data_IF_648464860373
#
_entry.id   IF_648464860373
#
_cell.length_a   1.000
_cell.length_b   1.000
_cell.length_c   1.000
_cell.angle_alpha   90.00
_cell.angle_beta   90.00
_cell.angle_gamma   90.00
#
_symmetry.space_group_name_H-M   'P 1'
#
loop_
_entity.id
_entity.type
_entity.pdbx_description
1 polymer ?
#
# COMPACT_ATOMS: atom_id res chain seq x y z
N UNK A 1 12.48 -5.66 -4.09
CA UNK A 1 12.85 -6.09 -5.42
C UNK A 1 13.13 -5.08 -6.20
N UNK A 2 11.94 -4.23 -6.14
CA UNK A 2 12.16 -3.00 -6.86
C UNK A 2 13.43 -1.95 -6.76
N UNK A 3 13.62 -1.89 -5.02
CA UNK A 3 15.15 -1.30 -5.44
C UNK A 3 16.60 -1.66 -5.70
N UNK A 4 16.70 -3.38 -5.84
CA UNK A 4 17.77 -3.85 -6.23
C UNK A 4 18.03 -3.32 -8.09
N UNK A 5 16.64 -3.01 -8.74
CA UNK A 5 16.67 -2.91 -9.89
C UNK A 5 16.93 -1.40 -10.61
N UNK A 6 17.25 -0.69 -9.58
CA UNK A 6 17.68 1.15 -9.67
C UNK A 6 19.10 0.97 -10.47
N UNK A 7 19.30 1.26 -11.83
CA UNK A 7 20.53 1.01 -12.05
C UNK A 7 21.97 1.63 -11.95
N UNK A 8 21.68 2.85 -11.34
CA UNK A 8 22.34 3.75 -10.54
C UNK A 8 22.77 3.13 -8.95
N UNK A 9 24.26 2.73 -8.80
CA UNK A 9 24.27 2.03 -7.39
C UNK A 9 24.12 2.99 -5.96
N UNK A 10 24.62 4.38 -6.56
CA UNK A 10 24.54 5.56 -5.39
C UNK A 10 22.94 5.69 -5.18
N UNK A 11 22.35 5.81 -6.43
CA UNK A 11 21.02 5.66 -6.10
C UNK A 11 19.86 4.43 -5.22
N UNK A 12 20.29 3.70 -5.56
CA UNK A 12 20.43 2.11 -4.81
C UNK A 12 20.48 1.87 -3.49
N UNK A 13 22.14 2.23 -3.63
CA UNK A 13 22.51 2.75 -2.06
C UNK A 13 21.52 3.43 -0.93
N UNK A 14 20.89 4.58 -1.41
CA UNK A 14 20.46 5.47 -0.94
C UNK A 14 18.98 5.42 -0.96
N UNK A 15 18.46 4.25 -1.57
CA UNK A 15 16.84 3.54 -1.03
C UNK A 15 16.91 3.12 -0.63
N UNK A 16 18.14 1.72 -0.29
CA UNK A 16 17.96 0.74 0.77
C UNK A 16 18.15 1.15 2.44
N UNK A 17 18.92 2.76 2.37
CA UNK A 17 18.71 3.45 3.40
C UNK A 17 17.69 3.51 4.33
N UNK A 18 16.99 4.26 3.08
CA UNK A 18 15.66 5.13 3.54
C UNK A 18 14.47 4.40 3.61
N UNK A 19 14.46 3.06 3.03
CA UNK A 19 13.26 2.09 3.13
C UNK A 19 13.21 1.80 4.73
N UNK A 20 11.55 2.24 4.65
CA UNK A 20 10.76 1.45 6.23
C UNK A 20 11.38 0.46 6.85
N UNK A 21 11.75 0.90 8.20
CA UNK A 21 12.06 -0.68 8.96
C UNK A 21 10.61 -1.05 9.35
N UNK A 22 10.53 -2.50 8.56
CA UNK A 22 9.74 -3.53 9.27
C UNK A 22 9.39 -3.84 10.85
N UNK A 23 8.24 -2.69 11.51
CA UNK A 23 8.10 -3.32 12.39
C UNK A 23 7.45 -4.70 12.63
N UNK A 24 7.79 -5.81 12.98
CA UNK A 24 7.91 -6.87 12.99
C UNK A 24 6.10 -7.13 13.63
N UNK A 25 5.08 -6.41 12.63
CA UNK A 25 3.91 -6.99 12.14
C UNK A 25 2.71 -6.31 13.21
N UNK A 26 3.47 -6.16 14.32
CA UNK A 26 2.21 -5.85 15.99
C UNK A 26 1.89 -4.83 16.02
N UNK A 27 2.39 -3.77 15.20
CA UNK A 27 2.30 -2.27 15.82
C UNK A 27 2.36 -1.39 14.71
N UNK A 28 1.71 0.10 14.74
CA UNK A 28 1.67 1.21 13.59
C UNK A 28 2.32 1.81 14.31
N UNK A 29 3.13 2.04 13.25
CA UNK A 29 4.85 3.10 14.25
C UNK A 29 4.82 4.37 13.40
N UNK A 30 4.20 4.71 12.33
CA UNK A 30 4.35 5.87 11.32
C UNK A 30 3.04 7.03 11.05
N UNK A 31 3.20 7.52 11.46
CA UNK A 31 1.90 8.23 11.12
C UNK A 31 2.18 9.65 9.73
N UNK A 32 3.20 9.57 9.30
CA UNK A 32 3.89 10.70 7.76
C UNK A 32 4.07 9.22 6.50
N UNK A 33 3.32 9.84 5.58
CA UNK A 33 3.77 9.09 4.32
C UNK A 33 5.53 9.53 4.12
N UNK A 34 5.93 8.23 3.68
CA UNK A 34 7.18 8.08 3.27
C UNK A 34 7.73 8.16 1.95
N UNK A 35 8.46 8.86 0.66
CA UNK A 35 8.95 8.81 -0.08
C UNK A 35 10.04 7.96 -0.37
N UNK A 36 9.87 6.69 -1.38
CA UNK A 36 11.36 5.93 -1.84
C UNK A 36 11.36 5.91 -2.97
N UNK A 37 12.48 6.35 -3.40
CA UNK A 37 13.51 7.16 -3.04
C UNK A 37 13.19 8.80 -2.68
N UNK A 38 13.45 9.68 -2.30
CA UNK A 38 13.43 11.06 -2.40
C UNK A 38 12.79 11.67 -3.82
N UNK A 39 13.81 11.43 -4.48
CA UNK A 39 14.11 11.56 -6.37
C UNK A 39 13.31 10.45 -6.30
N UNK A 40 12.45 10.89 -7.89
CA UNK A 40 12.25 9.57 -8.90
C UNK A 40 13.21 8.47 -9.10
N UNK A 41 13.30 7.63 -9.08
CA UNK A 41 14.47 6.44 -9.64
C UNK A 41 14.23 6.10 -11.30
N UNK A 42 15.07 6.12 -11.82
CA UNK A 42 15.27 5.42 -13.15
C UNK A 42 14.73 3.50 -12.83
N UNK A 43 13.63 3.09 -13.52
CA UNK A 43 14.05 1.76 -13.68
C UNK A 43 13.69 1.30 -14.94
N UNK A 44 14.37 0.37 -15.58
CA UNK A 44 13.84 -0.32 -16.72
C UNK A 44 12.67 -1.77 -16.26
N UNK A 45 11.68 -1.87 -16.82
CA UNK A 45 10.34 -2.57 -17.26
C UNK A 45 10.17 -3.53 -18.40
N UNK A 46 10.81 -4.38 -18.92
CA UNK A 46 11.03 -4.78 -20.04
C UNK A 46 11.75 -3.81 -21.44
N UNK A 47 10.99 -3.57 -22.22
CA UNK A 47 11.36 -2.82 -23.24
C UNK A 47 10.73 -1.17 -22.94
N UNK A 48 10.67 -1.17 -21.91
CA UNK A 48 10.16 0.43 -21.54
C UNK A 48 11.06 1.13 -20.08
N UNK A 49 11.39 2.17 -20.29
CA UNK A 49 11.54 2.67 -18.37
C UNK A 49 10.95 3.55 -18.32
N UNK A 50 10.54 3.66 -16.91
CA UNK A 50 9.69 4.33 -15.84
C UNK A 50 11.13 5.10 -15.06
N UNK A 51 10.01 6.34 -14.59
CA UNK A 51 10.86 7.04 -13.16
C UNK A 51 9.42 6.92 -11.92
N UNK A 52 10.35 5.88 -11.44
CA UNK A 52 9.30 5.77 -10.00
C UNK A 52 9.37 6.23 -8.87
N UNK A 53 8.56 6.82 -8.34
CA UNK A 53 8.80 7.19 -6.57
C UNK A 53 7.51 6.82 -6.13
N UNK A 54 7.61 5.84 -5.18
CA UNK A 54 6.94 4.60 -4.29
C UNK A 54 6.43 5.85 -3.20
N UNK A 55 5.16 5.71 -2.81
CA UNK A 55 5.11 6.89 -1.55
C UNK A 55 4.13 5.64 -0.80
N UNK A 56 4.84 5.48 0.77
CA UNK A 56 4.26 4.90 1.57
C UNK A 56 3.33 5.47 2.31
N UNK A 57 2.18 5.13 2.75
CA UNK A 57 1.61 5.51 3.96
C UNK A 57 0.61 5.05 4.98
N UNK A 58 0.30 5.07 6.28
CA UNK A 58 -0.57 4.22 6.88
C UNK A 58 -1.75 3.93 6.45
N UNK A 59 -2.35 4.10 5.70
CA UNK A 59 -3.70 3.94 5.18
C UNK A 59 -4.80 4.21 6.02
N UNK A 60 -6.18 2.97 6.01
CA UNK A 60 -7.09 3.21 7.11
C UNK A 60 -7.17 2.03 8.11
N UNK A 61 -7.71 2.64 8.69
CA UNK A 61 -7.02 1.82 10.37
C UNK A 61 -8.17 0.33 9.92
N UNK A 62 -7.84 -0.68 9.79
CA UNK A 62 -8.22 -1.49 10.06
C UNK A 62 -8.85 -2.42 11.39
N UNK A 63 -10.11 -2.60 11.85
CA UNK A 63 -11.19 -2.86 12.56
C UNK A 63 -10.63 -3.77 13.90
N UNK A 64 -9.79 -4.75 13.32
CA UNK A 64 -8.84 -5.37 14.47
C UNK A 64 -7.59 -4.73 14.96
N UNK A 65 -6.81 -4.02 14.28
CA UNK A 65 -5.57 -3.49 13.83
C UNK A 65 -5.16 -2.94 15.85
N UNK A 66 -3.94 -3.26 16.17
CA UNK A 66 -3.66 -2.92 16.87
C UNK A 66 -2.78 -1.46 17.25
N UNK A 67 -2.55 -0.86 18.43
CA UNK A 67 -1.37 0.51 18.33
C UNK A 67 -2.05 1.44 17.93
N UNK A 68 -3.54 1.90 17.63
CA UNK A 68 -4.14 3.20 17.60
C UNK A 68 -5.05 3.38 19.15
N UNK A 69 -5.02 2.63 19.79
CA UNK A 69 -5.44 3.14 21.06
C UNK A 69 -4.34 2.24 22.40
N UNK A 70 -4.23 3.37 23.37
CA UNK A 70 -3.78 2.59 24.80
C UNK A 70 -4.48 2.66 25.76
N UNK A 71 -4.32 2.28 27.05
CA UNK A 71 -4.70 2.39 28.37
C UNK A 71 -5.67 3.65 28.59
N UNK A 72 -5.34 4.60 28.21
CA UNK A 72 -6.20 6.33 28.40
C UNK A 72 -7.02 6.32 27.61
N UNK A 73 -7.24 5.65 26.57
CA UNK A 73 -8.14 5.57 25.13
C UNK A 73 -7.35 5.84 23.95
N UNK A 74 -8.06 6.64 22.82
CA UNK A 74 -6.92 7.04 21.72
C UNK A 74 -5.95 7.61 21.56
N UNK A 75 -4.85 6.55 20.92
CA UNK A 75 -3.25 7.29 20.96
C UNK A 75 -3.16 8.51 20.19
N UNK A 76 -3.26 9.50 20.83
CA UNK A 76 -3.04 10.67 20.28
C UNK A 76 -1.15 11.11 19.70
N UNK A 77 -1.18 11.65 18.52
CA UNK A 77 -0.14 11.89 17.46
C UNK A 77 0.41 13.32 17.20
N UNK A 78 1.47 14.02 17.47
CA UNK A 78 1.79 14.92 16.05
C UNK A 78 1.67 14.77 14.89
N UNK A 79 1.25 16.00 14.21
CA UNK A 79 1.13 15.18 12.79
C UNK A 79 1.63 16.89 12.13
N UNK A 80 2.50 16.89 10.77
CA UNK A 80 2.48 18.66 10.35
C UNK A 80 1.84 19.47 10.27
N UNK A 81 0.32 19.02 9.86
CA UNK A 81 -0.75 19.57 10.02
C UNK A 81 -1.45 19.85 10.88
N UNK A 82 -0.84 20.10 12.12
CA UNK A 82 -2.05 20.78 13.51
C UNK A 82 -1.00 20.72 14.41
N UNK A 83 -1.23 22.14 14.81
CA UNK A 83 -0.48 22.58 15.91
C UNK A 83 -0.88 21.73 17.51
N UNK A 84 -1.58 20.75 17.51
CA UNK A 84 -2.17 20.25 18.69
C UNK A 84 -2.31 18.26 18.44
N UNK A 85 -1.89 17.54 19.56
CA UNK A 85 -1.92 16.25 19.09
C UNK A 85 -3.09 15.93 18.62
N UNK A 86 -3.47 15.28 17.54
CA UNK A 86 -4.90 14.72 16.84
C UNK A 86 -4.82 12.85 17.15
N UNK A 87 -6.09 12.19 17.11
CA UNK A 87 -6.14 10.81 17.15
C UNK A 87 -5.08 10.38 15.88
N UNK A 88 -4.42 9.05 16.25
CA UNK A 88 -3.58 8.34 15.41
C UNK A 88 -4.61 7.82 14.18
N UNK A 89 -5.62 7.53 14.27
CA UNK A 89 -6.63 7.27 13.16
C UNK A 89 -7.31 8.29 11.62
N UNK A 90 -7.29 9.57 13.08
CA UNK A 90 -7.68 10.72 12.04
C UNK A 90 -6.34 10.91 11.50
N UNK A 91 -5.03 11.14 11.94
CA UNK A 91 -4.08 11.27 11.54
C UNK A 91 -3.64 10.88 10.26
N UNK A 92 -3.77 8.87 10.20
CA UNK A 92 -3.78 7.89 9.11
C UNK A 92 -4.62 8.11 8.19
N UNK A 93 -5.96 8.74 8.42
CA UNK A 93 -6.83 9.32 7.44
C UNK A 93 -6.71 10.67 6.58
N UNK A 94 -6.16 11.58 7.52
CA UNK A 94 -5.70 12.73 6.88
C UNK A 94 -4.21 12.46 5.91
N UNK A 95 -3.27 11.89 5.95
CA UNK A 95 -2.16 11.15 5.55
C UNK A 95 -2.52 10.45 4.81
N UNK A 96 -3.10 9.56 4.53
CA UNK A 96 -3.34 9.00 3.30
C UNK A 96 -4.33 9.58 2.47
N UNK A 97 -5.68 10.17 2.27
CA UNK A 97 -6.28 11.10 1.80
C UNK A 97 -5.25 12.38 1.14
N UNK A 98 -4.20 12.78 1.85
CA UNK A 98 -3.44 13.86 1.48
C UNK A 98 -2.47 12.75 -0.02
N UNK A 99 -1.95 11.94 0.36
CA UNK A 99 -1.16 10.69 -0.47
C UNK A 99 -2.04 10.84 -1.58
N UNK A 100 -3.05 9.93 -1.71
CA UNK A 100 -4.35 9.84 -2.66
C UNK A 100 -4.62 11.18 -3.95
N UNK A 101 -4.61 12.40 -2.85
CA UNK A 101 -5.31 13.69 -3.85
C UNK A 101 -3.71 14.02 -4.02
N UNK A 102 -2.83 14.45 -3.55
CA UNK A 102 -1.67 15.23 -3.73
C UNK A 102 -0.46 14.76 -4.20
N UNK A 103 -0.05 13.20 -4.19
CA UNK A 103 1.49 13.17 -4.05
C UNK A 103 1.11 11.74 -4.93
N UNK A 104 0.45 11.25 -5.34
CA UNK A 104 -0.02 9.72 -6.06
C UNK A 104 -0.50 10.41 -7.47
N UNK A 105 0.24 9.61 -8.62
CA UNK A 105 0.04 9.29 -10.14
C UNK A 105 -0.72 8.03 -9.80
N UNK A 106 -0.54 7.13 -9.53
CA UNK A 106 -1.21 5.75 -9.65
C UNK A 106 -1.35 5.07 -8.34
N UNK A 107 -2.26 4.75 -7.92
CA UNK A 107 -2.42 3.94 -6.69
C UNK A 107 -2.30 2.32 -6.18
N UNK A 108 -1.89 1.85 -5.63
CA UNK A 108 -1.74 0.18 -5.57
C UNK A 108 -2.47 0.05 -3.92
N UNK A 109 -3.37 -0.48 -4.23
CA UNK A 109 -4.11 -0.79 -3.07
C UNK A 109 -3.68 -2.05 -2.51
N UNK A 110 -4.00 -2.53 -1.39
CA UNK A 110 -3.40 -3.62 -0.86
C UNK A 110 -4.06 -4.13 0.05
N UNK A 111 -4.75 -5.29 0.08
CA UNK A 111 -5.68 -5.96 0.63
C UNK A 111 -5.26 -7.23 0.87
N UNK A 112 -6.15 -8.03 1.50
CA UNK A 112 -5.65 -9.41 2.29
C UNK A 112 -7.08 -10.56 2.05
N UNK A 113 -6.93 -11.62 1.88
CA UNK A 113 -7.74 -12.98 2.13
C UNK A 113 -8.18 -13.31 3.25
N UNK A 114 -7.31 -12.60 4.51
CA UNK A 114 -7.25 -12.57 5.47
C UNK A 114 -6.36 -14.15 6.16
N UNK A 115 -5.43 -14.09 5.05
CA UNK A 115 -4.71 -15.47 5.32
C UNK A 115 -3.10 -15.26 6.10
N UNK A 116 -2.92 -13.82 6.15
CA UNK A 116 -1.74 -13.27 6.51
C UNK A 116 -1.64 -13.19 8.05
N UNK A 117 -2.75 -12.48 8.44
CA UNK A 117 -2.72 -12.59 9.98
C UNK A 117 -3.59 -13.09 11.16
N UNK A 118 -3.88 -13.33 12.03
CA UNK A 118 -5.12 -13.87 12.97
C UNK A 118 -6.31 -12.79 12.69
N UNK A 119 -6.14 -12.02 11.97
CA UNK A 119 -7.51 -11.61 11.51
C UNK A 119 -8.32 -11.61 10.15
N UNK A 120 -9.66 -12.54 10.75
CA UNK A 120 -10.39 -12.46 9.20
C UNK A 120 -10.73 -11.56 7.77
N UNK A 121 -10.88 -11.75 7.37
CA UNK A 121 -11.44 -10.94 5.98
C UNK A 121 -12.04 -9.68 6.11
N UNK A 122 -12.76 -10.34 6.77
CA UNK A 122 -13.92 -9.08 7.39
C UNK A 122 -13.66 -7.80 7.73
N UNK A 123 -12.42 -8.08 8.31
CA UNK A 123 -12.15 -7.04 9.30
C UNK A 123 -11.64 -5.97 8.20
N UNK A 124 -10.89 -6.07 7.31
CA UNK A 124 -10.28 -5.46 5.90
C UNK A 124 -11.52 -4.61 5.22
N UNK A 125 -12.53 -5.20 4.72
CA UNK A 125 -13.49 -4.72 3.63
C UNK A 125 -13.80 -3.29 4.25
N UNK A 126 -14.05 -2.86 5.19
CA UNK A 126 -14.56 -1.09 5.65
C UNK A 126 -13.23 -0.45 5.09
N UNK A 127 -12.20 -0.84 5.27
CA UNK A 127 -10.90 0.48 5.39
C UNK A 127 -10.71 0.17 3.40
N UNK A 128 -10.82 -1.38 2.86
CA UNK A 128 -10.69 -1.40 1.52
C UNK A 128 -11.67 -0.54 0.82
N UNK A 129 -12.98 -0.90 0.99
CA UNK A 129 -14.15 -0.30 0.55
C UNK A 129 -13.74 1.23 0.57
N UNK A 130 -13.15 2.01 1.82
CA UNK A 130 -13.53 3.31 1.58
C UNK A 130 -12.19 4.06 1.03
N UNK A 131 -10.98 3.01 0.40
CA UNK A 131 -9.85 3.70 0.03
C UNK A 131 -10.02 3.38 -1.84
N UNK A 132 -11.07 2.62 -1.90
CA UNK A 132 -11.10 2.21 -3.62
C UNK A 132 -12.65 3.24 -3.87
N UNK A 133 -13.25 3.54 -3.00
CA UNK A 133 -14.20 4.63 -3.11
C UNK A 133 -13.78 6.14 -3.46
N UNK A 134 -12.35 6.64 -2.71
CA UNK A 134 -11.80 7.96 -2.61
C UNK A 134 -10.62 7.81 -3.55
N UNK A 135 -10.51 6.91 -4.22
CA UNK A 135 -9.69 6.37 -5.67
C UNK A 135 -10.32 7.08 -6.74
N UNK A 136 -11.59 5.95 -6.66
CA UNK A 136 -12.70 6.02 -7.98
C UNK A 136 -13.70 7.87 -7.81
N UNK A 137 -13.78 8.48 -6.59
CA UNK A 137 -14.44 9.64 -6.78
C UNK A 137 -13.75 10.49 -7.02
N UNK A 138 -12.22 10.79 -7.12
CA UNK A 138 -11.25 11.39 -7.73
C UNK A 138 -10.91 11.03 -9.33
N UNK A 139 -11.52 9.91 -9.89
CA UNK A 139 -10.73 9.28 -10.83
C UNK A 139 -9.37 8.98 -11.29
N UNK A 140 -8.70 8.99 -9.79
CA UNK A 140 -7.04 7.88 -10.03
C UNK A 140 -7.48 6.78 -10.68
N UNK A 141 -6.69 6.59 -11.61
CA UNK A 141 -5.97 4.79 -11.92
C UNK A 141 -5.45 4.57 -10.22
N UNK A 142 -5.71 2.97 -10.39
CA UNK A 142 -5.43 2.02 -9.63
C UNK A 142 -5.21 0.58 -9.38
N UNK A 143 -4.93 0.01 -9.26
CA UNK A 143 -5.02 -1.68 -9.47
C UNK A 143 -4.65 -2.19 -7.38
N UNK A 144 -5.36 -3.28 -7.64
CA UNK A 144 -5.50 -3.94 -6.29
C UNK A 144 -4.66 -5.25 -5.95
N UNK A 145 -3.83 -5.31 -5.17
CA UNK A 145 -2.72 -6.46 -4.82
C UNK A 145 -4.02 -7.14 -3.60
N UNK A 146 -3.47 -8.06 -3.71
CA UNK A 146 -4.55 -8.76 -2.75
C UNK A 146 -3.23 -10.26 -2.32
N UNK A 147 -3.10 -9.80 -0.92
CA UNK A 147 -1.83 -10.47 -0.39
C UNK A 147 -2.48 -11.75 0.36
N UNK A 148 -1.80 -12.83 -0.26
CA UNK A 148 -2.70 -13.94 0.31
C UNK A 148 -1.04 -15.31 0.83
N UNK A 149 -1.68 -15.97 1.66
CA UNK A 149 -0.15 -17.04 1.90
C UNK A 149 -0.46 -17.77 1.01
N UNK A 150 -1.62 -17.76 0.07
CA UNK A 150 -1.67 -19.19 -0.47
C UNK A 150 -2.68 -18.77 -1.91
N UNK A 151 -1.88 -17.38 -2.94
CA UNK A 151 -2.12 -16.90 -4.21
C UNK A 151 -2.73 -17.37 -5.05
N UNK A 152 -2.71 -18.89 -4.99
CA UNK A 152 -2.91 -20.12 -5.98
C UNK A 152 -4.02 -20.99 -5.87
N UNK A 153 -4.55 -20.58 -4.41
CA UNK A 153 -5.31 -21.52 -4.79
C UNK A 153 -7.14 -21.52 -4.91
N UNK A 154 -7.99 -22.08 -5.51
CA UNK A 154 -9.19 -21.76 -6.15
C UNK A 154 -10.19 -20.44 -5.08
N UNK A 155 -9.85 -21.10 -3.93
CA UNK A 155 -10.73 -19.81 -3.21
C UNK A 155 -10.26 -18.51 -3.18
N UNK A 156 -8.60 -18.51 -3.16
CA UNK A 156 -8.41 -17.12 -2.94
C UNK A 156 -8.58 -16.38 -4.41
N UNK A 157 -7.95 -17.20 -5.66
CA UNK A 157 -8.38 -16.89 -6.90
C UNK A 157 -10.57 -16.22 -7.25
N UNK A 158 -11.43 -17.34 -6.70
CA UNK A 158 -12.59 -16.78 -6.48
C UNK A 158 -12.84 -15.45 -6.25
N UNK A 159 -12.53 -15.26 -4.51
CA UNK A 159 -12.71 -13.38 -3.83
C UNK A 159 -11.57 -13.05 -4.60
N UNK A 160 -10.91 -13.13 -5.61
CA UNK A 160 -9.72 -12.10 -6.26
C UNK A 160 -10.68 -11.50 -7.83
N UNK A 161 -11.34 -12.65 -8.19
CA UNK A 161 -12.49 -12.53 -9.73
C UNK A 161 -13.96 -11.74 -8.53
N UNK A 162 -14.14 -11.88 -7.74
CA UNK A 162 -15.72 -11.21 -7.10
C UNK A 162 -14.99 -9.93 -6.85
N UNK A 163 -13.58 -9.38 -6.55
CA UNK A 163 -13.14 -8.02 -6.22
C UNK A 163 -13.03 -7.53 -7.88
N UNK A 164 -12.40 -7.77 -8.38
CA UNK A 164 -12.60 -7.44 -9.61
C UNK A 164 -13.67 -7.37 -10.49
N UNK A 165 -14.79 -7.88 -10.27
CA UNK A 165 -16.17 -7.50 -10.86
C UNK A 165 -16.52 -6.53 -10.02
N UNK A 166 -16.39 -6.42 -8.76
CA UNK A 166 -16.95 -5.89 -7.83
C UNK A 166 -16.44 -4.22 -7.96
N UNK A 167 -15.25 -4.31 -8.00
CA UNK A 167 -14.87 -2.90 -8.14
C UNK A 167 -14.34 -2.84 -9.37
N UNK A 168 -14.32 -3.49 -10.42
CA UNK A 168 -14.10 -3.13 -11.72
C UNK A 168 -12.48 -2.33 -12.18
N UNK A 169 -11.79 -3.21 -11.36
CA UNK A 169 -10.11 -2.58 -11.88
C UNK A 169 -9.22 -3.72 -11.40
N UNK A 170 -8.33 -3.99 -11.92
CA UNK A 170 -7.80 -5.25 -11.46
C UNK A 170 -7.47 -5.54 -10.61
N UNK A 171 -7.56 -7.03 -10.38
CA UNK A 171 -6.78 -7.46 -8.33
C UNK A 171 -6.39 -8.52 -8.61
N UNK A 172 -5.15 -8.46 -8.42
CA UNK A 172 -3.69 -9.76 -8.54
C UNK A 172 -3.15 -10.12 -7.05
N UNK A 173 -4.01 -11.68 -6.82
CA UNK A 173 -3.35 -12.28 -5.76
C UNK A 173 -2.14 -12.47 -5.80
N UNK A 174 -1.04 -12.17 -4.55
CA UNK A 174 -0.06 -12.58 -4.21
C UNK A 174 0.23 -13.47 -3.20
N UNK A 175 2.00 -13.64 -2.75
CA UNK A 175 2.22 -13.86 -1.28
C UNK A 175 3.50 -12.21 -2.06
N UNK A 176 3.23 -11.61 -0.66
CA UNK A 176 4.12 -10.78 -0.73
C UNK A 176 5.33 -11.06 -0.21
N UNK A 177 5.40 -12.58 0.82
CA UNK A 177 6.99 -12.44 1.51
C UNK A 177 7.99 -13.36 0.14
N UNK A 178 7.47 -13.98 -0.49
CA UNK A 178 7.52 -14.92 -1.92
C UNK A 178 7.26 -14.06 -3.27
N UNK A 179 7.42 -12.98 -2.82
CA UNK A 179 7.18 -12.51 -4.05
C UNK A 179 8.54 -12.22 -5.09
N UNK A 180 8.59 -12.76 -6.13
CA UNK A 180 9.92 -12.38 -7.39
C UNK A 180 9.67 -11.27 -8.40
N UNK A 181 11.15 -10.63 -8.96
CA UNK A 181 11.17 -9.59 -9.82
C UNK A 181 10.53 -9.91 -11.01
N UNK A 182 9.76 -10.67 -11.08
CA UNK A 182 8.60 -10.96 -12.46
C UNK A 182 7.25 -10.81 -11.92
N UNK A 183 6.88 -11.08 -10.35
CA UNK A 183 5.55 -10.26 -9.74
C UNK A 183 5.53 -9.10 -9.75
N UNK A 184 6.60 -8.17 -9.57
CA UNK A 184 6.81 -6.60 -9.60
C UNK A 184 6.73 -6.16 -10.49
N UNK A 185 7.31 -6.76 -11.66
CA UNK A 185 7.57 -6.15 -13.20
C UNK A 185 6.11 -6.58 -13.41
N UNK A 186 5.09 -7.48 -13.27
CA UNK A 186 3.65 -7.46 -13.74
C UNK A 186 2.77 -6.90 -13.55
N UNK A 187 3.16 -6.21 -11.63
CA UNK A 187 2.72 -5.29 -11.06
C UNK A 187 2.57 -4.06 -11.35
N UNK A 188 3.68 -3.58 -12.23
CA UNK A 188 3.87 -2.48 -12.29
C UNK A 188 3.36 -2.25 -13.79
N UNK A 189 3.20 -3.26 -14.75
CA UNK A 189 2.43 -3.19 -15.98
C UNK A 189 1.36 -3.13 -15.34
N UNK A 190 0.62 -3.89 -15.24
CA UNK A 190 -1.03 -4.03 -15.10
C UNK A 190 -1.41 -2.52 -13.97
N UNK A 191 -0.46 -1.88 -13.26
CA UNK A 191 -0.93 -0.66 -13.00
C UNK A 191 -0.46 0.77 -14.02
N UNK A 192 0.24 0.75 -14.57
CA UNK A 192 0.75 1.27 -16.05
C UNK A 192 -0.42 1.22 -17.24
N UNK A 193 -1.03 -0.14 -17.08
CA UNK A 193 -2.15 -0.02 -18.12
C UNK A 193 -3.84 0.89 -17.65
N UNK A 194 -3.69 1.01 -16.53
CA UNK A 194 -4.62 1.79 -16.13
C UNK A 194 -4.63 3.08 -16.10
N UNK A 195 -3.26 3.54 -16.46
CA UNK A 195 -3.29 4.95 -16.54
C UNK A 195 -3.57 5.73 -18.17
#
# INVERSE_FOLDING_TARGET
LVVPNIEDEYERKRCLDELPQAAAGKTIMTTEPKFVPATAAKIKVEDFTANIKMIDCVGYVVKAAKGYEDENGPRLVMTPWYSEPIPFTEAAEIGTEKVIKDHSTIGIVVTTDGSILDMGRSNYVNAEEKVVNELKNINKPFIIIMNSTHPNDPETRMLSDELKEKYNVPVIPVSVVDMTEKDIVGILKEALYEF
#
